data_IF_474166915671
#
_entry.id   IF_474166915671
#
_cell.length_a   1.000
_cell.length_b   1.000
_cell.length_c   1.000
_cell.angle_alpha   90.00
_cell.angle_beta   90.00
_cell.angle_gamma   90.00
#
_symmetry.space_group_name_H-M   'P 1'
#
loop_
_entity.id
_entity.type
_entity.pdbx_description
1 polymer ?
#
# COMPACT_ATOMS: atom_id res chain seq x y z
N UNK A 1 -25.88 20.94 38.98
CA UNK A 1 -26.81 21.59 38.23
C UNK A 1 -26.67 20.71 36.82
N UNK A 2 -27.90 19.69 36.87
CA UNK A 2 -28.38 18.72 36.39
C UNK A 2 -28.60 19.23 35.21
N UNK A 3 -28.29 18.32 33.63
CA UNK A 3 -28.57 18.42 32.50
C UNK A 3 -28.42 16.89 31.67
N UNK A 4 -29.62 15.94 32.04
CA UNK A 4 -29.32 15.12 31.36
C UNK A 4 -30.04 14.93 29.89
N UNK A 5 -29.81 13.82 29.39
CA UNK A 5 -30.00 13.94 27.60
C UNK A 5 -29.42 12.26 27.23
N UNK A 6 -30.62 11.71 27.33
CA UNK A 6 -31.13 10.09 26.69
C UNK A 6 -30.20 9.42 25.59
N UNK A 7 -29.75 8.44 25.46
CA UNK A 7 -29.24 7.39 24.35
C UNK A 7 -29.89 6.43 24.46
N UNK A 8 -30.62 6.12 23.31
CA UNK A 8 -31.79 4.81 22.87
C UNK A 8 -30.95 3.85 22.68
N UNK A 9 -31.48 2.52 22.82
CA UNK A 9 -31.08 1.13 22.50
C UNK A 9 -31.09 0.99 20.82
N UNK A 10 -30.76 0.66 20.41
CA UNK A 10 -30.82 -0.18 19.26
C UNK A 10 -30.60 -1.82 19.42
N UNK A 11 -32.06 -2.04 19.51
CA UNK A 11 -32.27 -3.84 19.29
C UNK A 11 -31.65 -4.62 17.41
N UNK A 12 -30.42 -6.15 17.75
CA UNK A 12 -30.61 -6.36 16.70
C UNK A 12 -32.11 -7.17 15.72
N UNK A 13 -31.77 -7.14 14.84
CA UNK A 13 -32.72 -8.01 14.08
C UNK A 13 -31.92 -9.41 13.31
N UNK A 14 -32.07 -10.70 13.43
CA UNK A 14 -31.63 -11.77 12.58
C UNK A 14 -32.24 -12.79 11.73
N UNK A 15 -32.06 -12.10 10.60
CA UNK A 15 -32.37 -12.32 8.82
C UNK A 15 -32.26 -14.32 9.24
N UNK A 16 -33.58 -15.07 8.83
CA UNK A 16 -33.38 -16.41 9.14
C UNK A 16 -33.93 -16.53 7.36
N UNK A 17 -33.63 -17.55 7.01
CA UNK A 17 -33.90 -18.08 5.29
C UNK A 17 -34.85 -19.48 5.71
N UNK A 18 -35.98 -19.10 4.79
CA UNK A 18 -36.49 -20.23 4.93
C UNK A 18 -37.72 -20.44 3.37
N UNK A 19 -37.65 -21.27 2.99
CA UNK A 19 -38.19 -21.60 1.61
C UNK A 19 -39.56 -22.18 2.03
N UNK A 20 -40.63 -22.78 0.67
CA UNK A 20 -41.57 -23.08 0.33
C UNK A 20 -41.81 -22.74 -1.07
N UNK A 21 -41.84 -24.35 -1.58
CA UNK A 21 -42.70 -24.85 -2.83
C UNK A 21 -43.98 -25.16 -2.52
N UNK A 22 -45.05 -24.57 -3.46
CA UNK A 22 -46.58 -25.68 -3.29
C UNK A 22 -46.93 -25.12 -4.96
N UNK A 23 -47.19 -26.62 -5.43
CA UNK A 23 -47.64 -26.34 -6.73
C UNK A 23 -49.39 -26.39 -6.90
N UNK A 24 -50.00 -26.22 -7.86
CA UNK A 24 -51.18 -26.25 -8.14
C UNK A 24 -51.59 -26.01 -10.06
N UNK A 25 -51.97 -27.03 -10.82
CA UNK A 25 -52.72 -26.85 -11.91
C UNK A 25 -54.11 -27.18 -11.85
N UNK A 26 -54.72 -27.72 -13.26
CA UNK A 26 -54.48 -27.63 -14.77
C UNK A 26 -56.13 -27.19 -15.30
N UNK A 27 -56.37 -26.72 -16.58
CA UNK A 27 -57.61 -27.21 -17.63
C UNK A 27 -57.69 -25.35 -17.86
N UNK A 28 -58.62 -25.72 -19.42
CA UNK A 28 -58.06 -25.69 -20.45
C UNK A 28 -58.09 -24.61 -21.92
N UNK A 29 -58.08 -25.25 -23.12
CA UNK A 29 -58.35 -24.14 -23.91
C UNK A 29 -59.44 -23.86 -24.72
N UNK A 30 -59.66 -22.69 -25.85
CA UNK A 30 -60.24 -22.76 -27.39
C UNK A 30 -59.45 -22.42 -28.20
N UNK A 31 -59.14 -22.96 -29.31
CA UNK A 31 -59.21 -22.70 -30.76
C UNK A 31 -60.03 -22.34 -31.96
N UNK A 32 -60.47 -22.00 -32.86
CA UNK A 32 -58.91 -21.67 -33.88
C UNK A 32 -59.20 -20.32 -34.61
N UNK A 33 -58.50 -20.05 -35.47
CA UNK A 33 -58.45 -19.99 -36.75
C UNK A 33 -57.07 -19.71 -37.80
N UNK A 34 -56.83 -20.94 -38.54
CA UNK A 34 -56.04 -20.68 -40.01
C UNK A 34 -55.87 -19.61 -41.08
N UNK A 35 -55.47 -19.45 -41.73
CA UNK A 35 -55.15 -20.06 -43.32
C UNK A 35 -53.70 -20.29 -43.18
N UNK A 36 -53.56 -21.98 -44.25
CA UNK A 36 -52.47 -22.16 -45.18
C UNK A 36 -52.10 -21.14 -46.29
N UNK A 37 -50.79 -21.44 -47.13
CA UNK A 37 -49.47 -22.06 -46.99
C UNK A 37 -48.69 -20.97 -48.41
N UNK A 38 -47.53 -21.22 -48.04
CA UNK A 38 -47.00 -21.69 -49.35
C UNK A 38 -45.16 -20.92 -49.50
N UNK A 39 -44.09 -21.99 -49.76
CA UNK A 39 -43.12 -22.32 -50.29
C UNK A 39 -41.82 -21.18 -49.69
N UNK A 40 -41.00 -21.85 -48.79
CA UNK A 40 -39.62 -22.32 -49.34
C UNK A 40 -38.21 -21.63 -49.56
N UNK A 41 -37.17 -21.94 -49.23
CA UNK A 41 -36.08 -21.81 -48.09
C UNK A 41 -34.74 -20.69 -48.54
N UNK A 42 -34.50 -20.30 -47.63
CA UNK A 42 -32.81 -20.00 -47.52
C UNK A 42 -32.17 -20.02 -46.28
N UNK A 43 -31.01 -20.40 -46.01
CA UNK A 43 -30.03 -20.89 -44.84
C UNK A 43 -29.84 -19.21 -44.39
N UNK A 44 -29.80 -19.01 -43.16
CA UNK A 44 -28.90 -18.24 -42.69
C UNK A 44 -27.65 -18.80 -41.65
N UNK A 45 -26.52 -18.56 -42.03
CA UNK A 45 -25.65 -19.09 -41.15
C UNK A 45 -25.13 -17.78 -40.60
N UNK A 46 -25.02 -17.87 -39.01
CA UNK A 46 -24.58 -17.14 -37.89
C UNK A 46 -23.50 -15.91 -38.77
N UNK A 47 -23.66 -14.53 -38.05
CA UNK A 47 -22.87 -13.66 -38.27
C UNK A 47 -21.44 -13.84 -37.01
N UNK A 48 -20.33 -13.93 -38.53
CA UNK A 48 -19.11 -13.62 -37.09
C UNK A 48 -18.63 -12.81 -37.16
N UNK A 49 -18.52 -12.19 -36.26
CA UNK A 49 -17.57 -10.55 -36.12
C UNK A 49 -16.64 -10.31 -36.74
N UNK A 50 -17.20 -8.83 -37.78
CA UNK A 50 -16.85 -8.40 -39.28
C UNK A 50 -15.62 -7.87 -38.43
N UNK A 51 -14.34 -7.58 -38.82
CA UNK A 51 -13.32 -6.91 -38.32
C UNK A 51 -13.52 -5.20 -39.24
N UNK A 52 -12.85 -4.12 -38.45
CA UNK A 52 -12.66 -2.68 -38.46
C UNK A 52 -13.25 -2.49 -40.20
N UNK A 53 -14.16 -2.06 -39.91
CA UNK A 53 -14.70 -1.73 -41.35
C UNK A 53 -14.18 -1.09 -42.49
N UNK A 54 -13.97 -1.01 -43.66
CA UNK A 54 -13.21 -0.23 -44.88
C UNK A 54 -13.63 1.59 -44.63
N UNK A 55 -14.84 1.76 -43.86
CA UNK A 55 -14.97 3.15 -43.38
C UNK A 55 -14.03 4.12 -42.06
N UNK A 56 -13.63 2.31 -41.38
CA UNK A 56 -13.07 3.00 -39.99
C UNK A 56 -11.82 3.18 -40.34
N UNK A 57 -11.24 2.00 -41.51
CA UNK A 57 -9.61 2.02 -41.89
C UNK A 57 -9.47 3.54 -43.05
N UNK A 58 -10.14 4.31 -43.44
CA UNK A 58 -10.34 5.51 -44.09
C UNK A 58 -10.29 6.56 -43.02
N UNK A 59 -11.25 6.38 -42.31
CA UNK A 59 -10.92 7.22 -41.09
C UNK A 59 -10.02 8.00 -40.56
N UNK A 60 -9.20 6.51 -40.43
CA UNK A 60 -7.94 6.75 -39.42
C UNK A 60 -6.49 6.73 -40.44
N UNK A 61 -7.04 6.45 -41.81
CA UNK A 61 -5.98 7.06 -43.42
C UNK A 61 -5.68 8.67 -43.09
N UNK A 62 -6.97 9.40 -43.24
CA UNK A 62 -7.82 10.31 -43.23
C UNK A 62 -6.82 11.77 -42.32
N UNK A 63 -6.90 10.55 -41.27
CA UNK A 63 -6.11 11.60 -40.08
C UNK A 63 -5.21 10.98 -39.32
N UNK A 64 -4.01 10.64 -40.44
CA UNK A 64 -2.36 9.60 -40.11
C UNK A 64 -1.53 10.56 -38.45
N UNK A 65 -1.79 9.91 -37.84
CA UNK A 65 -1.51 9.99 -35.99
C UNK A 65 -0.17 10.47 -36.93
N UNK A 66 0.55 11.60 -36.34
CA UNK A 66 2.09 11.46 -36.46
C UNK A 66 2.71 10.66 -35.88
N UNK A 67 3.70 9.98 -36.72
CA UNK A 67 4.74 8.86 -35.61
C UNK A 67 4.89 9.50 -34.47
N UNK A 68 4.40 8.70 -33.30
CA UNK A 68 4.85 9.23 -32.38
C UNK A 68 7.01 9.48 -32.44
N UNK A 69 7.22 10.40 -31.91
CA UNK A 69 8.83 10.72 -32.17
C UNK A 69 9.51 9.49 -31.44
N UNK A 70 10.49 8.87 -31.42
CA UNK A 70 11.62 7.86 -30.78
C UNK A 70 11.47 8.34 -29.98
N UNK A 71 11.69 7.64 -28.19
CA UNK A 71 11.41 8.01 -27.35
C UNK A 71 12.59 8.83 -26.52
N UNK A 72 12.49 10.17 -26.94
CA UNK A 72 13.68 11.06 -26.03
C UNK A 72 14.27 10.85 -24.60
N UNK A 73 13.29 9.34 -24.09
CA UNK A 73 13.72 9.30 -22.89
C UNK A 73 15.12 9.02 -22.79
N UNK A 74 15.58 8.20 -24.07
CA UNK A 74 17.16 7.73 -23.63
C UNK A 74 18.24 8.95 -23.49
N UNK A 75 17.74 10.17 -24.15
CA UNK A 75 18.98 11.23 -23.55
C UNK A 75 18.42 11.80 -21.70
N UNK A 76 17.65 11.89 -21.44
CA UNK A 76 17.44 11.96 -19.92
C UNK A 76 18.43 11.60 -18.92
N UNK A 77 19.13 12.04 -18.03
CA UNK A 77 20.28 11.54 -17.20
C UNK A 77 19.54 10.65 -15.73
N UNK A 78 19.93 9.66 -16.15
CA UNK A 78 19.28 8.84 -14.97
C UNK A 78 18.74 9.18 -13.15
N UNK A 79 17.32 8.49 -13.07
CA UNK A 79 17.01 9.01 -11.54
C UNK A 79 18.30 8.60 -10.84
N UNK A 80 18.16 9.84 -9.87
CA UNK A 80 19.11 9.81 -8.53
C UNK A 80 18.50 10.15 -7.35
N UNK A 81 19.23 9.93 -5.96
CA UNK A 81 19.02 10.03 -4.86
C UNK A 81 20.39 10.09 -3.82
N UNK A 82 20.71 11.37 -3.46
CA UNK A 82 21.83 11.42 -2.64
C UNK A 82 21.71 10.76 -1.61
N UNK A 83 22.89 9.44 -1.42
CA UNK A 83 22.90 8.63 -0.75
C UNK A 83 22.94 8.88 0.81
N UNK A 84 22.82 8.21 2.30
CA UNK A 84 23.14 9.12 3.77
C UNK A 84 24.26 8.12 3.49
N UNK A 85 25.40 9.15 4.44
CA UNK A 85 26.81 8.04 4.16
C UNK A 85 26.59 6.98 4.88
N UNK A 86 27.49 6.09 5.26
CA UNK A 86 27.04 4.91 6.36
C UNK A 86 28.04 5.34 7.24
N UNK A 87 27.01 4.74 8.12
CA UNK A 87 27.73 4.90 9.75
C UNK A 87 26.63 6.68 10.48
N UNK A 88 26.05 6.86 9.58
CA UNK A 88 25.48 8.15 9.89
C UNK A 88 24.29 7.90 10.77
N UNK A 89 24.30 8.10 12.54
CA UNK A 89 23.50 8.02 12.92
C UNK A 89 22.10 8.69 12.73
N UNK A 90 20.69 8.25 12.76
CA UNK A 90 19.63 9.00 12.44
C UNK A 90 18.32 9.15 13.51
N UNK A 91 18.79 8.01 13.99
CA UNK A 91 17.93 8.12 15.77
C UNK A 91 18.15 7.37 16.85
N UNK A 92 18.43 7.79 17.89
CA UNK A 92 18.82 7.43 18.96
C UNK A 92 17.97 7.37 20.25
N UNK A 93 18.32 6.63 21.03
CA UNK A 93 17.43 6.39 22.67
C UNK A 93 17.59 5.98 23.63
N UNK A 94 17.12 5.93 25.30
CA UNK A 94 17.07 5.00 26.02
C UNK A 94 15.47 4.39 26.11
N UNK A 95 15.52 3.21 25.99
CA UNK A 95 14.20 2.79 26.35
C UNK A 95 13.65 1.85 27.89
N UNK A 96 12.88 2.18 28.45
CA UNK A 96 12.38 1.46 30.04
C UNK A 96 10.89 1.74 29.44
N UNK A 97 10.34 0.29 30.23
CA UNK A 97 8.91 0.04 30.15
C UNK A 97 8.59 0.93 31.11
N UNK A 98 7.29 1.19 31.65
CA UNK A 98 6.82 1.86 32.61
C UNK A 98 6.90 1.11 33.87
N UNK A 99 6.79 -0.13 34.05
CA UNK A 99 7.47 -0.93 35.31
C UNK A 99 8.87 -1.21 35.61
N UNK A 100 9.48 -0.50 34.63
CA UNK A 100 11.28 -0.83 35.00
C UNK A 100 11.91 -2.47 34.48
N UNK A 101 10.90 -3.42 33.79
CA UNK A 101 10.97 -4.66 33.19
C UNK A 101 12.05 -4.86 32.39
N UNK A 102 12.07 -3.68 31.47
CA UNK A 102 12.71 -3.90 30.48
C UNK A 102 13.53 -3.00 30.25
N UNK A 103 14.66 -2.51 29.97
CA UNK A 103 15.85 -1.28 29.43
C UNK A 103 16.69 -1.47 28.53
N UNK A 104 16.81 -0.76 27.60
CA UNK A 104 17.82 -0.41 26.24
C UNK A 104 18.14 0.31 25.78
N UNK A 105 19.10 0.88 24.94
CA UNK A 105 19.61 1.74 23.87
C UNK A 105 19.11 1.78 22.80
N UNK A 106 18.66 2.12 21.81
CA UNK A 106 18.58 2.43 20.57
C UNK A 106 19.30 3.36 19.71
N UNK A 107 20.03 2.48 18.62
CA UNK A 107 20.29 3.73 17.10
C UNK A 107 19.99 2.93 16.25
N UNK A 108 19.09 3.76 15.40
CA UNK A 108 19.34 3.63 13.88
C UNK A 108 20.56 3.76 12.81
N UNK A 109 21.33 3.27 12.38
CA UNK A 109 22.13 3.57 11.11
C UNK A 109 21.95 3.76 10.00
N UNK A 110 22.51 4.61 9.02
CA UNK A 110 22.47 3.78 7.40
C UNK A 110 23.89 3.55 7.16
N UNK A 111 23.45 2.67 6.25
CA UNK A 111 24.18 1.47 5.39
C UNK A 111 25.49 2.21 4.09
N UNK A 112 24.79 3.55 3.98
CA UNK A 112 25.53 3.80 2.72
C UNK A 112 24.59 3.37 1.35
N UNK A 113 23.64 2.33 1.23
CA UNK A 113 23.51 2.17 0.32
C UNK A 113 21.43 1.99 0.19
N UNK A 114 21.15 3.07 1.14
CA UNK A 114 19.83 3.61 1.27
C UNK A 114 19.14 2.48 1.66
N UNK A 115 19.55 1.50 2.22
CA UNK A 115 19.14 0.33 3.67
C UNK A 115 19.98 0.88 5.35
N UNK A 116 19.17 0.81 6.29
CA UNK A 116 18.98 0.99 7.47
C UNK A 116 19.35 -0.21 8.72
N UNK A 117 20.11 0.35 9.19
CA UNK A 117 20.06 -0.81 11.10
C UNK A 117 19.82 -0.66 12.15
N UNK A 118 18.65 -0.90 12.66
CA UNK A 118 18.56 -0.77 13.95
C UNK A 118 19.32 -1.54 15.17
N UNK A 119 20.25 -0.67 15.75
CA UNK A 119 21.12 -1.60 17.19
C UNK A 119 20.45 -1.17 18.04
N UNK A 120 20.26 -2.30 19.00
CA UNK A 120 19.77 -2.21 20.26
C UNK A 120 20.99 -3.09 21.03
N UNK A 121 21.18 -2.49 22.05
CA UNK A 121 22.24 -2.41 23.14
C UNK A 121 21.75 -2.06 24.51
N UNK A 122 22.54 -3.14 25.47
CA UNK A 122 22.14 -3.12 26.86
C UNK A 122 21.07 -3.56 27.04
N UNK A 123 20.56 -4.32 26.28
CA UNK A 123 18.95 -5.22 26.32
C UNK A 123 19.27 -6.39 28.00
N UNK A 124 18.56 -5.52 28.74
CA UNK A 124 17.83 -6.44 30.23
C UNK A 124 16.30 -6.79 29.50
N UNK A 125 15.85 -7.61 30.41
CA UNK A 125 14.50 -7.46 30.70
C UNK A 125 14.41 -8.81 32.09
N UNK A 126 13.38 -8.75 33.28
CA UNK A 126 13.27 -9.25 34.14
C UNK A 126 11.62 -9.92 34.02
N UNK A 127 11.06 -9.88 32.43
CA UNK A 127 9.73 -10.65 32.35
C UNK A 127 9.53 -11.85 32.12
N UNK A 128 9.46 -13.06 32.33
CA UNK A 128 9.23 -14.30 32.06
C UNK A 128 8.93 -14.69 30.86
N UNK A 129 8.58 -13.85 30.41
CA UNK A 129 8.63 -14.07 28.70
C UNK A 129 9.43 -13.77 27.78
N UNK A 130 9.86 -14.03 26.48
CA UNK A 130 10.29 -13.48 25.62
C UNK A 130 10.02 -12.10 25.31
N UNK A 131 10.70 -11.26 24.64
CA UNK A 131 10.08 -9.84 24.25
C UNK A 131 10.83 -9.41 23.06
N UNK A 132 9.57 -8.89 21.86
CA UNK A 132 10.17 -8.27 20.51
C UNK A 132 9.96 -6.72 20.65
N UNK A 133 10.82 -6.48 19.30
CA UNK A 133 10.67 -4.43 19.25
C UNK A 133 10.00 -4.80 17.32
N UNK A 134 9.64 -3.18 17.36
CA UNK A 134 9.26 -3.39 15.97
C UNK A 134 8.66 -2.37 16.46
N UNK A 135 9.31 -1.19 14.78
CA UNK A 135 9.13 0.11 14.20
C UNK A 135 7.56 0.37 13.42
N UNK A 136 6.71 1.52 14.18
CA UNK A 136 5.29 1.58 13.57
C UNK A 136 5.98 3.63 12.94
N UNK A 137 4.40 3.58 11.97
CA UNK A 137 3.84 4.55 11.51
C UNK A 137 3.29 5.90 12.73
N UNK A 138 2.00 4.66 12.88
CA UNK A 138 1.18 5.51 13.36
C UNK A 138 1.54 5.01 15.41
N UNK A 139 0.88 6.20 16.32
CA UNK A 139 1.21 5.84 17.50
C UNK A 139 0.34 4.50 18.14
N UNK A 140 1.47 3.83 19.44
CA UNK A 140 0.76 3.01 19.79
C UNK A 140 0.40 3.09 21.43
N UNK A 141 -0.12 2.86 22.36
CA UNK A 141 -0.03 2.44 23.99
C UNK A 141 0.32 1.49 24.59
N UNK A 142 0.83 1.42 25.63
CA UNK A 142 0.92 -0.01 26.40
C UNK A 142 -0.37 -0.85 26.84
N UNK A 143 -0.43 -1.56 26.61
CA UNK A 143 -1.54 -2.70 26.65
C UNK A 143 -2.35 -3.32 25.44
N UNK A 144 -1.69 -2.62 24.04
CA UNK A 144 -2.30 -2.37 23.35
C UNK A 144 -2.04 -4.07 22.37
N UNK A 145 -3.18 -4.73 21.79
CA UNK A 145 -2.48 -5.57 21.07
C UNK A 145 -1.95 -5.61 19.75
N UNK A 146 -1.28 -5.92 19.07
CA UNK A 146 -0.57 -5.73 17.95
C UNK A 146 -1.12 -7.35 16.79
N UNK A 147 -1.58 -6.87 16.03
CA UNK A 147 -1.90 -7.54 14.72
C UNK A 147 -0.72 -7.88 13.79
N UNK A 148 -0.39 -6.95 14.01
CA UNK A 148 1.42 -6.83 13.29
C UNK A 148 2.50 -6.11 14.33
N UNK A 149 3.64 -6.95 13.99
CA UNK A 149 4.57 -6.96 15.12
C UNK A 149 5.38 -5.64 14.72
N UNK A 150 5.09 -5.01 13.27
CA UNK A 150 6.20 -3.64 13.02
C UNK A 150 7.22 -4.06 12.09
N UNK A 151 7.57 -2.46 11.71
CA UNK A 151 8.99 -2.54 10.58
C UNK A 151 10.03 -3.11 11.69
N UNK A 152 10.82 -3.93 10.82
CA UNK A 152 12.19 -4.65 11.60
C UNK A 152 11.83 -5.13 12.88
N UNK A 153 11.13 -5.75 12.99
CA UNK A 153 10.90 -6.53 14.46
C UNK A 153 11.48 -7.65 14.21
N UNK A 154 11.84 -7.76 15.51
CA UNK A 154 13.22 -8.57 16.20
C UNK A 154 12.91 -8.85 17.39
N UNK A 155 12.78 -10.42 17.99
CA UNK A 155 12.73 -10.96 19.16
C UNK A 155 14.28 -10.96 19.76
N UNK A 156 14.16 -10.15 21.08
CA UNK A 156 15.84 -9.37 21.50
C UNK A 156 15.61 -10.98 22.72
N UNK A 157 15.15 -11.75 23.52
CA UNK A 157 15.30 -12.39 23.95
C UNK A 157 14.10 -12.17 25.11
N UNK A 158 13.92 -13.60 26.26
CA UNK A 158 13.64 -13.57 27.45
C UNK A 158 14.11 -12.82 28.70
N UNK A 159 14.12 -13.38 29.55
CA UNK A 159 14.82 -12.54 30.67
C UNK A 159 16.35 -12.86 31.21
N UNK A 160 16.98 -11.95 31.36
CA UNK A 160 18.61 -12.03 30.87
C UNK A 160 19.23 -11.54 32.24
N UNK A 161 20.45 -12.61 32.44
CA UNK A 161 21.59 -12.50 33.99
C UNK A 161 22.19 -11.62 33.50
N UNK A 162 22.79 -11.39 32.04
CA UNK A 162 23.62 -9.87 31.58
C UNK A 162 23.05 -9.41 30.13
N UNK A 163 23.38 -7.90 30.35
CA UNK A 163 23.12 -7.30 29.04
C UNK A 163 23.48 -7.84 27.86
N UNK A 164 22.77 -7.89 26.69
CA UNK A 164 23.06 -8.11 25.34
C UNK A 164 22.61 -7.35 24.02
N UNK A 165 23.06 -7.50 22.80
CA UNK A 165 23.19 -6.57 21.96
C UNK A 165 22.85 -7.63 20.58
N UNK A 166 22.11 -6.98 19.55
CA UNK A 166 21.65 -7.68 18.32
C UNK A 166 21.45 -6.24 17.40
N UNK A 167 21.81 -6.15 15.97
CA UNK A 167 21.99 -5.54 14.80
C UNK A 167 20.74 -6.24 14.22
N UNK A 168 19.52 -5.26 13.65
CA UNK A 168 18.47 -5.53 12.99
C UNK A 168 18.38 -4.93 11.52
N UNK A 169 18.85 -5.44 10.34
CA UNK A 169 18.13 -4.45 9.03
C UNK A 169 16.85 -3.83 9.30
N UNK A 170 16.11 -3.00 8.89
CA UNK A 170 15.21 -1.87 8.97
C UNK A 170 14.53 -2.50 7.72
N UNK A 171 14.49 -4.01 7.02
CA UNK A 171 13.66 -4.25 5.85
C UNK A 171 12.29 -3.90 5.66
N UNK A 172 12.01 -3.35 4.77
CA UNK A 172 10.64 -2.50 4.58
C UNK A 172 10.93 -1.09 5.30
N UNK A 173 11.34 -0.42 5.47
CA UNK A 173 11.74 0.99 5.74
C UNK A 173 11.40 1.85 4.83
N UNK A 174 11.41 1.68 3.14
CA UNK A 174 11.97 2.01 2.27
C UNK A 174 13.60 3.06 2.30
N UNK A 175 13.43 4.10 1.54
CA UNK A 175 14.48 4.78 1.65
C UNK A 175 14.84 5.76 2.50
N UNK A 176 13.97 5.99 3.22
CA UNK A 176 13.77 7.33 4.34
C UNK A 176 12.71 6.56 5.31
N UNK A 177 13.26 6.10 6.71
CA UNK A 177 12.79 5.17 7.73
C UNK A 177 12.00 6.69 8.33
N UNK A 178 12.17 7.77 8.35
CA UNK A 178 11.57 8.72 9.32
C UNK A 178 10.00 8.72 9.77
N UNK A 179 9.46 8.27 8.63
CA UNK A 179 7.66 7.80 8.75
C UNK A 179 7.16 6.79 9.95
N UNK A 180 8.56 6.26 10.38
CA UNK A 180 8.35 5.33 11.35
C UNK A 180 8.62 5.62 12.98
N UNK A 181 7.33 6.58 13.13
CA UNK A 181 7.59 7.86 14.44
C UNK A 181 7.65 6.79 15.96
N UNK A 182 7.09 5.70 16.03
CA UNK A 182 6.89 4.75 17.17
C UNK A 182 7.96 3.54 17.67
N UNK A 183 9.10 3.24 18.49
CA UNK A 183 9.24 2.19 18.73
C UNK A 183 8.42 1.38 19.86
N UNK A 184 8.40 0.49 19.58
CA UNK A 184 7.18 -0.58 20.49
C UNK A 184 8.38 -1.87 20.90
N UNK A 185 8.07 -1.99 22.39
CA UNK A 185 8.36 -3.23 22.94
C UNK A 185 7.29 -3.79 23.13
N UNK A 186 7.06 -5.38 22.66
CA UNK A 186 6.12 -6.25 22.93
C UNK A 186 6.39 -7.43 23.23
N UNK A 187 5.39 -7.90 23.81
CA UNK A 187 5.45 -9.41 24.12
C UNK A 187 5.44 -10.47 23.30
N UNK A 188 6.53 -11.30 22.90
CA UNK A 188 7.00 -12.65 22.33
C UNK A 188 6.55 -13.90 23.07
N UNK A 189 5.76 -14.01 23.80
CA UNK A 189 5.12 -15.06 24.81
C UNK A 189 4.37 -16.22 23.14
N UNK A 190 3.97 -17.12 23.71
CA UNK A 190 3.51 -17.89 22.79
C UNK A 190 1.99 -17.95 22.85
N UNK A 191 1.40 -17.69 21.92
CA UNK A 191 -0.10 -17.31 21.56
C UNK A 191 -0.39 -19.08 22.55
N UNK A 192 -1.42 -18.61 23.69
CA UNK A 192 -2.03 -19.46 24.51
C UNK A 192 -1.30 -19.80 26.02
N UNK A 193 0.06 -19.43 26.10
CA UNK A 193 0.95 -19.47 27.15
C UNK A 193 0.32 -19.08 28.10
N UNK A 194 0.65 -19.81 29.42
CA UNK A 194 -0.61 -19.41 30.69
C UNK A 194 0.84 -18.31 31.77
N UNK A 195 0.25 -17.05 31.07
CA UNK A 195 0.88 -15.87 31.37
C UNK A 195 0.11 -14.68 32.10
N UNK A 196 0.00 -14.15 32.83
CA UNK A 196 -0.66 -12.83 32.83
C UNK A 196 -1.23 -11.98 31.46
N UNK A 197 -2.87 -11.77 31.24
CA UNK A 197 -3.08 -10.87 30.15
C UNK A 197 -2.30 -9.61 29.76
N UNK A 198 -1.50 -9.15 30.66
CA UNK A 198 -0.68 -7.81 30.33
C UNK A 198 0.66 -8.40 29.74
N UNK A 199 0.81 -9.33 29.75
CA UNK A 199 2.26 -10.06 28.92
C UNK A 199 1.89 -11.39 28.23
N UNK A 200 1.01 -11.29 27.92
CA UNK A 200 0.19 -12.01 26.88
C UNK A 200 0.87 -12.08 25.16
N UNK A 201 0.78 -12.99 24.54
CA UNK A 201 0.84 -12.23 23.02
C UNK A 201 1.26 -11.38 22.28
N UNK A 202 1.83 -10.58 21.60
CA UNK A 202 1.35 -9.28 21.24
C UNK A 202 1.34 -8.13 21.69
N UNK A 203 0.96 -8.51 22.93
CA UNK A 203 1.40 -7.27 24.13
C UNK A 203 2.27 -5.93 24.02
N UNK A 204 1.64 -4.74 23.93
CA UNK A 204 2.47 -3.89 23.68
C UNK A 204 2.92 -3.93 25.57
N UNK A 205 4.05 -3.53 25.87
CA UNK A 205 4.69 -3.74 26.96
C UNK A 205 5.66 -2.55 27.15
N UNK A 206 6.10 -1.58 26.39
CA UNK A 206 6.62 -0.32 26.37
C UNK A 206 6.36 0.70 25.01
N UNK A 207 6.15 1.99 24.85
CA UNK A 207 6.42 2.67 23.70
C UNK A 207 7.25 3.66 24.02
N UNK A 208 8.50 4.30 22.72
CA UNK A 208 9.15 5.32 22.51
C UNK A 208 9.13 5.79 21.58
N UNK A 209 9.23 7.21 21.49
CA UNK A 209 8.77 8.01 20.57
C UNK A 209 10.30 8.20 19.71
N UNK A 210 10.05 7.94 18.55
CA UNK A 210 11.27 8.27 17.67
C UNK A 210 11.63 9.16 16.76
N UNK A 211 12.82 10.33 17.60
CA UNK A 211 13.38 11.41 17.23
C UNK A 211 14.51 11.45 15.97
N UNK A 212 13.92 11.39 14.21
CA UNK A 212 14.86 11.42 13.35
C UNK A 212 15.59 12.32 13.03
N UNK A 213 16.66 12.28 12.81
CA UNK A 213 17.28 13.15 12.10
C UNK A 213 18.40 12.75 11.02
N UNK A 214 17.51 12.89 9.96
CA UNK A 214 18.07 12.36 8.62
C UNK A 214 18.48 13.40 7.42
N UNK A 215 19.56 13.42 7.20
CA UNK A 215 20.19 14.49 6.38
C UNK A 215 19.58 14.79 5.44
N UNK A 216 19.11 16.10 4.70
CA UNK A 216 18.66 16.58 3.46
C UNK A 216 19.01 15.48 2.47
N UNK A 217 18.15 14.92 1.57
CA UNK A 217 18.68 14.67 1.05
C UNK A 217 18.10 14.75 -0.38
N UNK A 218 18.98 14.69 -2.19
CA UNK A 218 18.80 15.79 -3.10
C UNK A 218 18.47 14.34 -4.22
N UNK A 219 17.56 14.95 -5.14
CA UNK A 219 17.08 14.22 -6.49
C UNK A 219 16.63 14.94 -7.68
N UNK A 220 16.95 14.37 -8.89
CA UNK A 220 16.80 15.16 -10.07
C UNK A 220 15.48 14.66 -10.77
N UNK A 221 14.06 13.72 -9.93
CA UNK A 221 13.47 13.65 -9.93
C UNK A 221 12.06 14.61 -9.46
N UNK A 222 11.44 15.52 -10.14
CA UNK A 222 10.60 16.24 -9.30
C UNK A 222 9.48 16.48 -10.03
N UNK A 223 8.64 15.21 -9.73
CA UNK A 223 7.22 14.63 -10.38
C UNK A 223 6.45 16.65 -9.95
N UNK A 224 5.53 17.19 -10.77
CA UNK A 224 4.64 18.59 -10.83
C UNK A 224 3.53 17.79 -11.71
N UNK A 225 2.19 18.22 -10.90
CA UNK A 225 1.13 17.91 -11.41
C UNK A 225 0.61 18.76 -12.30
N UNK A 226 0.56 18.78 -14.16
CA UNK A 226 -0.01 19.36 -14.72
C UNK A 226 -1.43 19.49 -15.03
N UNK A 227 -2.05 18.58 -14.01
CA UNK A 227 -3.67 18.50 -14.40
C UNK A 227 -4.13 17.22 -15.36
N UNK A 228 -5.05 17.31 -15.17
CA UNK A 228 -5.49 15.77 -15.52
C UNK A 228 -5.56 15.92 -17.41
N UNK A 229 -5.40 14.83 -17.92
CA UNK A 229 -5.06 14.78 -19.51
C UNK A 229 -5.72 13.59 -20.01
N UNK A 230 -5.62 13.19 -21.26
CA UNK A 230 -6.13 11.95 -22.39
C UNK A 230 -5.25 10.93 -21.76
N UNK A 231 -5.74 9.99 -21.05
CA UNK A 231 -5.35 8.69 -20.75
C UNK A 231 -4.34 8.94 -19.21
N UNK A 232 -4.63 9.96 -18.43
CA UNK A 232 -3.58 10.28 -17.54
C UNK A 232 -5.05 10.38 -16.36
N UNK A 233 -5.76 10.41 -16.15
CA UNK A 233 -7.55 11.15 -15.15
C UNK A 233 -7.29 10.41 -14.07
N UNK A 234 -6.28 9.93 -13.94
CA UNK A 234 -5.92 9.31 -12.17
C UNK A 234 -6.59 10.77 -10.87
N UNK A 235 -6.49 10.38 -10.08
CA UNK A 235 -6.46 11.26 -8.84
C UNK A 235 -5.30 11.38 -8.03
N UNK A 236 -4.67 12.23 -7.91
CA UNK A 236 -3.98 12.65 -7.00
C UNK A 236 -4.49 12.93 -5.59
N UNK A 237 -3.41 12.14 -4.75
CA UNK A 237 -3.50 12.42 -3.27
C UNK A 237 -2.47 12.45 -2.67
N UNK A 238 -2.33 13.45 -1.63
CA UNK A 238 -1.21 14.11 -0.42
C UNK A 238 -0.22 14.66 -1.19
N UNK A 239 0.44 15.36 -0.25
CA UNK A 239 1.31 15.98 -1.09
C UNK A 239 2.41 16.13 -0.36
N UNK A 240 3.69 15.92 -0.65
CA UNK A 240 5.13 15.87 0.14
C UNK A 240 5.61 17.17 1.26
N UNK A 241 6.46 16.71 1.73
CA UNK A 241 7.10 18.34 2.71
C UNK A 241 7.12 19.20 2.00
N UNK A 242 7.57 19.26 0.37
CA UNK A 242 7.85 20.20 0.07
C UNK A 242 6.87 20.69 -1.21
N UNK A 243 5.42 20.20 -1.07
CA UNK A 243 4.86 20.30 -1.87
C UNK A 243 4.33 20.14 -2.94
N UNK A 244 4.89 18.92 -3.29
CA UNK A 244 5.17 18.31 -4.88
C UNK A 244 3.56 17.31 -4.25
N UNK A 245 3.03 16.74 -5.52
CA UNK A 245 2.38 15.32 -5.59
C UNK A 245 2.88 14.19 -4.70
N UNK A 246 2.50 13.69 -3.52
CA UNK A 246 2.69 12.37 -3.02
C UNK A 246 2.18 10.98 -3.82
N UNK A 247 1.16 10.78 -4.44
CA UNK A 247 0.58 9.68 -4.47
C UNK A 247 -0.45 10.34 -5.91
N UNK A 248 -0.82 8.82 -6.67
CA UNK A 248 -1.63 8.99 -8.12
C UNK A 248 -2.38 7.86 -8.00
N UNK A 249 -3.12 7.46 -8.08
CA UNK A 249 -4.36 6.17 -8.21
C UNK A 249 -4.90 6.19 -9.47
N UNK A 250 -4.78 5.42 -10.25
CA UNK A 250 -4.31 5.05 -11.56
C UNK A 250 -6.36 4.81 -11.56
N UNK A 251 -6.59 5.92 -12.74
CA UNK A 251 -8.06 5.33 -13.65
C UNK A 251 -8.09 4.72 -14.49
N UNK A 252 -9.29 4.18 -14.98
CA UNK A 252 -9.23 3.17 -16.05
C UNK A 252 -8.44 3.79 -17.17
N UNK A 253 -8.05 3.25 -18.16
CA UNK A 253 -7.52 3.53 -19.30
C UNK A 253 -5.94 4.25 -19.33
N UNK A 254 -5.53 4.68 -17.93
CA UNK A 254 -4.22 5.43 -18.04
C UNK A 254 -3.36 4.74 -18.96
N UNK A 255 -2.38 5.32 -19.24
CA UNK A 255 -1.04 4.76 -19.47
C UNK A 255 -0.03 5.31 -19.30
N UNK A 256 1.38 4.68 -18.82
CA UNK A 256 2.55 4.87 -18.25
C UNK A 256 2.87 6.05 -18.34
N UNK A 257 3.21 5.94 -20.15
CA UNK A 257 3.79 7.33 -20.58
C UNK A 257 3.08 8.67 -20.25
N UNK A 258 1.46 8.67 -20.80
CA UNK A 258 0.98 9.93 -20.46
C UNK A 258 0.69 10.12 -18.86
N UNK A 259 0.82 9.36 -18.11
CA UNK A 259 0.87 9.25 -16.78
C UNK A 259 2.14 10.22 -16.33
N UNK A 260 3.62 9.81 -16.79
CA UNK A 260 5.10 10.25 -16.75
C UNK A 260 4.84 11.85 -16.62
N UNK A 261 3.86 11.97 -18.33
CA UNK A 261 4.26 13.11 -18.91
C UNK A 261 3.32 14.05 -18.05
N UNK A 262 1.82 13.80 -17.55
CA UNK A 262 1.34 14.69 -16.56
C UNK A 262 2.20 14.88 -15.32
N UNK A 263 3.44 14.33 -14.78
CA UNK A 263 4.21 14.87 -13.87
C UNK A 263 5.32 15.58 -14.29
N UNK A 264 5.41 15.28 -15.41
CA UNK A 264 6.69 16.96 -16.21
C UNK A 264 8.26 15.17 -16.04
N UNK A 265 7.50 13.99 -16.03
CA UNK A 265 8.51 13.55 -15.80
C UNK A 265 9.08 12.37 -16.55
N UNK A 266 9.89 10.85 -16.99
CA UNK A 266 10.49 10.06 -17.41
C UNK A 266 9.36 8.64 -17.66
N UNK A 267 8.96 7.79 -18.10
CA UNK A 267 8.58 6.90 -17.56
C UNK A 267 9.72 6.13 -16.52
N UNK A 268 11.19 6.14 -16.86
CA UNK A 268 12.26 6.01 -16.39
C UNK A 268 12.10 6.16 -15.07
N UNK A 269 11.87 7.26 -14.69
CA UNK A 269 11.55 7.96 -13.40
C UNK A 269 10.63 7.38 -13.16
N UNK A 270 9.39 7.17 -13.10
CA UNK A 270 7.94 6.91 -12.96
C UNK A 270 8.16 5.09 -12.67
N UNK A 271 8.98 4.54 -13.24
CA UNK A 271 9.66 2.83 -12.70
C UNK A 271 10.15 3.47 -11.41
N UNK A 272 11.37 3.98 -11.44
CA UNK A 272 12.10 4.44 -10.21
C UNK A 272 11.57 4.32 -9.01
N UNK A 273 10.29 5.50 -8.91
CA UNK A 273 9.83 5.52 -8.21
C UNK A 273 8.89 4.39 -7.53
N UNK A 274 8.69 3.56 -8.49
CA UNK A 274 7.76 2.42 -8.21
C UNK A 274 8.32 0.84 -8.90
N UNK A 275 9.12 0.29 -7.81
CA UNK A 275 9.85 -0.66 -8.48
C UNK A 275 9.06 -1.79 -8.25
N UNK A 276 9.20 -2.44 -9.84
CA UNK A 276 8.42 -3.79 -9.93
C UNK A 276 6.98 -2.80 -10.51
N UNK A 277 6.39 -1.60 -10.71
CA UNK A 277 5.46 -1.41 -11.29
C UNK A 277 4.61 -2.15 -12.83
N UNK A 278 3.75 -2.81 -13.21
CA UNK A 278 3.00 -3.59 -13.50
C UNK A 278 2.43 -2.48 -14.85
N UNK A 279 2.54 -3.01 -16.00
CA UNK A 279 1.62 -2.24 -17.15
C UNK A 279 1.15 -3.33 -18.53
N UNK A 280 0.52 -3.95 -18.74
CA UNK A 280 -0.50 -4.40 -19.81
C UNK A 280 -0.66 -4.16 -20.97
N UNK A 281 -1.23 -4.77 -21.80
CA UNK A 281 -1.26 -4.53 -23.01
C UNK A 281 0.26 -4.01 -23.94
N UNK A 282 -0.48 -4.09 -25.22
CA UNK A 282 0.74 -3.32 -26.21
C UNK A 282 1.31 -1.82 -25.86
N UNK A 283 0.00 -1.59 -25.63
CA UNK A 283 -0.12 0.19 -24.99
C UNK A 283 0.37 0.31 -23.76
N UNK A 284 0.93 -0.45 -23.14
CA UNK A 284 1.19 -0.14 -21.46
C UNK A 284 0.34 0.81 -20.23
N UNK A 285 -1.20 0.08 -20.56
CA UNK A 285 -1.67 0.67 -19.51
C UNK A 285 -1.38 0.19 -18.60
N UNK A 286 -1.78 1.06 -17.42
CA UNK A 286 -1.66 0.41 -15.51
C UNK A 286 -2.42 0.05 -15.00
N UNK A 287 -3.02 -0.71 -14.25
CA UNK A 287 -3.51 -1.27 -13.55
C UNK A 287 -4.63 -0.40 -12.86
N UNK A 288 -6.13 0.01 -13.16
CA UNK A 288 -6.62 0.55 -12.37
C UNK A 288 -6.89 0.07 -10.65
N UNK A 289 -6.71 1.70 -9.72
CA UNK A 289 -6.94 1.81 -8.77
C UNK A 289 -5.49 1.05 -8.08
N UNK A 290 -4.52 1.20 -8.73
CA UNK A 290 -2.91 0.96 -8.33
C UNK A 290 -2.66 2.28 -8.00
N UNK A 291 -2.38 2.30 -6.78
CA UNK A 291 -1.22 3.76 -6.05
C UNK A 291 0.37 3.53 -6.63
N UNK A 292 0.45 4.78 -7.39
CA UNK A 292 1.81 4.92 -7.59
C UNK A 292 2.16 5.85 -6.91
N UNK A 293 3.92 6.12 -6.26
CA UNK A 293 4.08 6.82 -5.54
C UNK A 293 4.84 7.64 -6.75
N UNK A 294 4.40 9.29 -5.86
CA UNK A 294 5.51 10.52 -6.46
C UNK A 294 6.46 11.12 -5.49
N UNK A 295 6.49 10.45 -4.45
CA UNK A 295 7.68 10.78 -3.64
C UNK A 295 9.13 10.18 -4.03
N UNK A 296 9.92 11.19 -4.63
CA UNK A 296 11.50 10.04 -4.18
C UNK A 296 11.52 9.52 -2.76
N UNK A 297 11.51 10.29 -1.75
CA UNK A 297 11.63 9.61 -0.50
C UNK A 297 10.88 8.69 -0.03
N UNK A 298 9.29 8.56 -0.56
CA UNK A 298 8.61 7.75 -0.05
C UNK A 298 8.76 6.14 -1.20
N UNK A 299 9.76 6.06 -1.53
CA UNK A 299 9.81 4.72 -2.60
C UNK A 299 10.76 3.49 -1.70
#
# INVERSE_FOLDING_TARGET
>A
MNRIGAIAVVLAATVAVSGCSLLRGPDPLPAPSTPSATTTPSDTPSATPDGESASDLLEASANPRTPTPEPTESAAPAPTLTPIPAGTVLAQGDVASPKGSIHFHFRVIANGDDTFTAQYSGFTSTLPVPVGVGLFDLPRAVGDGLTYPGVGDRVLGGPTSAATAVDVPLSGSGVDPSHLGTLVVSSAAAPGQDVPVEIAAGKVLAVSTVRWSVPARQTNVHPKDAGTRANAAGAVAGTTAAGAPAAYTVAPDDLIGDVAARFGITVRDLVWLNEGVQVFGQDQHLYEGTTLNLDPLGR
#
